data_IF_364710942584
#
_entry.id   IF_364710942584
#
_cell.length_a   1.000
_cell.length_b   1.000
_cell.length_c   1.000
_cell.angle_alpha   90.00
_cell.angle_beta   90.00
_cell.angle_gamma   90.00
#
_symmetry.space_group_name_H-M   'P 1'
#
loop_
_entity.id
_entity.type
_entity.pdbx_description
1 polymer ?
#
# COMPACT_ATOMS: atom_id res chain seq x y z
N UNK A 1 19.11 9.08 -5.01
CA UNK A 1 18.48 9.70 -5.78
C UNK A 1 16.87 9.17 -5.73
N UNK A 2 15.94 10.34 -5.17
CA UNK A 2 14.63 9.52 -5.05
C UNK A 2 13.65 9.93 -6.57
N UNK A 3 13.09 8.61 -6.73
CA UNK A 3 12.39 8.37 -7.59
C UNK A 3 10.71 8.20 -7.19
N UNK A 4 9.81 8.82 -8.27
CA UNK A 4 8.25 8.35 -7.87
C UNK A 4 7.82 7.19 -8.37
N UNK A 5 7.80 5.99 -7.62
CA UNK A 5 7.59 4.77 -8.16
C UNK A 5 5.70 4.35 -9.01
N UNK A 6 5.00 4.76 -8.24
CA UNK A 6 3.48 5.06 -8.24
C UNK A 6 2.78 6.02 -7.96
N UNK A 7 1.46 5.86 -8.58
CA UNK A 7 0.61 7.11 -7.85
C UNK A 7 -0.78 5.99 -7.83
N UNK A 8 -1.74 6.19 -6.83
CA UNK A 8 -2.94 5.60 -7.23
C UNK A 8 -4.11 6.20 -6.59
N UNK A 9 -5.42 6.76 -7.17
CA UNK A 9 -6.54 7.26 -6.69
C UNK A 9 -7.19 6.41 -6.01
N UNK A 10 -7.72 7.26 -4.33
CA UNK A 10 -8.20 6.03 -3.35
C UNK A 10 -9.63 6.12 -3.76
N UNK A 11 -10.58 7.59 -4.26
CA UNK A 11 -11.73 7.41 -4.43
C UNK A 11 -11.85 7.97 -5.80
N UNK A 12 -13.19 7.43 -5.96
CA UNK A 12 -13.90 7.29 -7.65
C UNK A 12 -13.77 8.57 -8.57
N UNK A 13 -13.82 9.86 -7.81
CA UNK A 13 -13.33 11.34 -8.14
C UNK A 13 -12.54 11.12 -8.36
N UNK A 14 -11.13 11.18 -7.96
CA UNK A 14 -9.93 11.03 -8.07
C UNK A 14 -9.33 12.37 -7.29
N UNK A 15 -10.01 12.89 -6.08
CA UNK A 15 -9.69 13.67 -5.49
C UNK A 15 -8.63 13.24 -4.42
N UNK A 16 -9.16 12.03 -3.62
CA UNK A 16 -7.26 11.93 -2.98
C UNK A 16 -6.70 10.29 -4.05
N UNK A 17 -5.21 11.37 -3.95
CA UNK A 17 -4.09 10.68 -4.67
C UNK A 17 -3.03 10.03 -3.25
N UNK A 18 -2.57 9.09 -3.54
CA UNK A 18 -1.16 8.45 -2.77
C UNK A 18 -0.54 8.12 -3.43
N UNK A 19 1.37 8.72 -3.40
CA UNK A 19 2.08 8.99 -3.96
C UNK A 19 3.05 7.83 -3.39
N UNK A 20 3.70 7.01 -3.98
CA UNK A 20 4.90 6.07 -3.24
C UNK A 20 6.28 7.17 -3.85
N UNK A 21 7.16 7.19 -3.08
CA UNK A 21 8.82 7.74 -3.43
C UNK A 21 9.34 6.61 -2.68
N UNK A 22 10.82 6.51 -3.86
CA UNK A 22 11.39 5.83 -3.35
C UNK A 22 13.07 6.26 -3.41
N UNK A 23 14.24 5.53 -3.12
CA UNK A 23 15.51 5.82 -2.99
C UNK A 23 16.21 5.04 -4.14
N UNK A 24 15.60 4.17 -4.76
CA UNK A 24 15.91 3.27 -6.10
C UNK A 24 15.14 1.90 -6.16
N UNK A 25 15.49 1.23 -7.17
CA UNK A 25 14.70 -0.06 -7.45
C UNK A 25 15.77 -0.95 -6.75
N UNK A 26 15.49 -1.96 -6.13
CA UNK A 26 14.31 -1.82 -5.17
C UNK A 26 14.25 -0.99 -3.92
N UNK A 27 15.71 -0.20 -3.53
CA UNK A 27 15.42 0.61 -2.80
C UNK A 27 15.75 -0.06 -1.04
N UNK A 28 15.92 1.22 -0.25
CA UNK A 28 15.84 0.61 1.14
C UNK A 28 15.02 1.86 2.24
N UNK A 29 14.39 2.76 1.79
CA UNK A 29 13.99 4.20 2.38
C UNK A 29 12.11 4.20 1.11
N UNK A 30 11.21 4.49 2.01
CA UNK A 30 9.83 4.47 1.20
C UNK A 30 9.61 5.63 2.03
N UNK A 31 8.40 6.55 1.12
CA UNK A 31 7.77 7.69 2.16
C UNK A 31 6.51 7.10 0.91
N UNK A 32 5.12 7.27 2.04
CA UNK A 32 3.85 7.46 1.21
C UNK A 32 3.72 9.20 1.51
N UNK A 33 2.67 9.24 0.08
CA UNK A 33 2.50 10.88 0.58
C UNK A 33 1.06 11.08 0.28
N UNK A 34 0.15 11.68 0.48
CA UNK A 34 -1.33 11.63 0.69
C UNK A 34 -1.88 13.21 -0.02
N UNK A 35 -2.62 13.46 -0.88
CA UNK A 35 -3.22 14.57 -1.13
C UNK A 35 -4.48 14.32 -1.14
N UNK A 36 -5.47 15.14 -0.84
CA UNK A 36 -6.98 15.74 -0.95
C UNK A 36 -7.63 16.29 -1.64
N UNK A 37 -6.54 17.18 -2.41
CA UNK A 37 -6.85 18.41 -3.38
C UNK A 37 -6.47 17.82 -4.96
N UNK A 38 -6.84 16.34 -5.59
CA UNK A 38 -6.09 16.23 -6.65
C UNK A 38 -4.70 16.64 -6.99
N UNK A 39 -4.26 16.42 -5.74
CA UNK A 39 -2.26 16.69 -6.36
C UNK A 39 -1.63 18.00 -5.84
N UNK A 40 -2.17 19.13 -5.62
CA UNK A 40 -1.83 20.20 -5.53
C UNK A 40 -1.42 20.55 -4.42
N UNK A 41 -1.59 19.51 -3.01
CA UNK A 41 -0.35 19.82 -2.03
C UNK A 41 -0.84 18.31 -1.13
N UNK A 42 0.65 18.09 -1.11
CA UNK A 42 0.90 16.96 -0.20
C UNK A 42 1.36 16.53 0.74
N UNK A 43 0.62 15.49 1.60
CA UNK A 43 1.39 15.36 3.12
C UNK A 43 1.71 14.34 3.32
N UNK A 44 2.94 13.67 4.17
CA UNK A 44 3.84 12.90 4.58
C UNK A 44 2.51 12.00 5.22
N UNK A 45 2.56 10.55 5.02
CA UNK A 45 1.97 9.55 6.04
C UNK A 45 2.65 9.17 7.13
N UNK A 46 1.83 8.80 8.17
CA UNK A 46 3.03 7.97 9.06
C UNK A 46 2.85 6.77 8.69
N UNK A 47 4.13 6.08 8.79
CA UNK A 47 4.48 4.93 8.86
C UNK A 47 4.91 4.51 10.24
N UNK A 48 4.13 3.49 10.98
CA UNK A 48 4.29 3.11 12.09
C UNK A 48 5.67 2.13 12.14
N UNK A 49 5.60 1.50 10.83
CA UNK A 49 6.80 0.81 10.87
C UNK A 49 7.13 0.97 9.66
N UNK A 50 8.95 1.02 9.64
CA UNK A 50 9.52 1.18 8.64
C UNK A 50 9.67 0.47 7.43
N UNK A 51 9.05 0.56 5.78
CA UNK A 51 9.18 -0.25 4.83
C UNK A 51 9.88 -0.78 4.84
N UNK A 52 10.29 -2.00 4.18
CA UNK A 52 11.90 -3.31 4.26
C UNK A 52 12.76 -2.74 2.93
N UNK A 53 11.74 -2.02 1.93
CA UNK A 53 11.88 -1.30 0.17
C UNK A 53 10.78 -0.79 -0.08
N UNK A 54 11.21 -0.36 -1.29
CA UNK A 54 10.62 1.29 -2.03
C UNK A 54 8.89 0.56 -1.97
N UNK A 55 7.55 1.07 -1.82
CA UNK A 55 6.42 0.44 -2.32
C UNK A 55 6.43 0.72 -3.23
N UNK A 56 5.56 -0.10 -4.20
CA UNK A 56 5.11 -0.96 -5.48
C UNK A 56 4.14 -0.50 -5.96
N UNK A 57 2.97 -1.39 -4.61
CA UNK A 57 2.14 -1.05 -5.43
C UNK A 57 0.87 -0.47 -4.47
N UNK A 58 -0.32 -0.31 -5.06
CA UNK A 58 -1.54 0.77 -3.76
C UNK A 58 -2.37 -0.40 -4.09
N UNK A 59 -3.23 -0.78 -3.23
CA UNK A 59 -4.81 -1.60 -3.56
C UNK A 59 -5.68 -0.24 -2.80
N UNK A 60 -6.81 0.52 -3.26
CA UNK A 60 -7.85 1.21 -2.94
C UNK A 60 -9.42 0.33 -2.90
N UNK A 61 -9.60 0.13 -1.90
CA UNK A 61 -10.85 -0.28 -1.67
C UNK A 61 -11.82 0.48 -1.91
N UNK A 62 -12.49 -0.36 -3.30
CA UNK A 62 -13.44 0.65 -4.07
C UNK A 62 -15.00 1.42 -3.73
N UNK A 63 -15.38 0.34 -2.32
CA UNK A 63 -16.68 0.90 -1.56
C UNK A 63 -16.20 1.77 -0.10
N UNK A 64 -15.12 1.61 0.25
CA UNK A 64 -14.16 2.46 1.64
C UNK A 64 -12.72 2.83 1.01
N UNK A 65 -12.86 3.76 1.01
CA UNK A 65 -12.13 5.16 0.62
C UNK A 65 -11.20 4.83 2.05
N UNK A 66 -11.49 4.32 3.16
CA UNK A 66 -10.44 4.53 4.24
C UNK A 66 -9.65 3.21 4.24
N UNK A 67 -10.12 2.83 3.57
CA UNK A 67 -9.49 1.39 3.73
C UNK A 67 -8.45 0.71 2.22
N UNK A 68 -6.94 0.61 2.92
CA UNK A 68 -6.03 0.59 2.01
C UNK A 68 -5.12 -0.36 1.93
N UNK A 69 -4.01 -0.79 1.06
CA UNK A 69 -2.81 -1.61 0.90
C UNK A 69 -2.14 -1.20 0.53
N UNK A 70 -0.80 -1.26 1.01
CA UNK A 70 0.73 -0.72 0.25
C UNK A 70 1.69 -1.95 0.25
N UNK A 71 2.02 -2.29 -0.99
CA UNK A 71 2.78 -3.51 -0.85
C UNK A 71 4.20 -3.40 -1.45
N UNK A 72 5.35 -3.50 -1.01
CA UNK A 72 6.79 -3.22 -0.78
C UNK A 72 7.16 -4.43 -2.06
N UNK A 73 8.44 -4.38 -2.45
CA UNK A 73 9.08 -4.65 -3.32
C UNK A 73 9.76 -5.98 -2.30
N UNK A 74 10.42 -6.26 -1.20
CA UNK A 74 10.56 -7.07 -0.59
C UNK A 74 9.27 -7.58 0.63
N UNK A 75 8.21 -7.42 0.18
CA UNK A 75 6.97 -8.31 0.26
C UNK A 75 6.66 -7.70 2.22
N UNK A 76 7.17 -6.71 2.66
CA UNK A 76 6.28 -5.69 3.60
C UNK A 76 4.82 -5.61 2.91
N UNK A 77 3.39 -6.24 3.69
CA UNK A 77 2.24 -5.52 3.24
C UNK A 77 2.05 -4.64 4.66
N UNK A 78 1.31 -3.53 4.10
CA UNK A 78 1.02 -1.96 4.98
C UNK A 78 -0.35 -2.00 4.54
N UNK A 79 -1.40 -1.81 5.86
CA UNK A 79 -2.64 -1.12 5.75
C UNK A 79 -2.75 -0.03 6.69
N UNK A 80 -3.82 0.78 5.81
CA UNK A 80 -4.36 1.64 6.03
C UNK A 80 -5.72 1.70 6.49
N UNK A 81 -6.17 2.00 7.19
CA UNK A 81 -8.16 2.46 7.74
C UNK A 81 -8.27 3.63 8.15
N UNK A 82 -7.55 4.30 7.14
CA UNK A 82 -7.95 6.38 7.59
C UNK A 82 -7.64 7.02 6.52
N UNK A 83 -7.97 6.22 5.39
CA UNK A 83 -7.63 7.06 4.04
C UNK A 83 -6.44 7.46 3.66
N UNK A 84 -5.02 6.62 3.97
CA UNK A 84 -3.72 6.43 3.96
C UNK A 84 -3.01 8.07 4.55
N UNK A 85 -3.83 7.95 5.65
CA UNK A 85 -3.15 9.30 6.64
C UNK A 85 -2.07 8.31 7.85
N UNK A 86 -2.20 7.20 8.01
CA UNK A 86 -1.26 6.45 8.84
C UNK A 86 -1.45 5.00 8.21
N UNK A 87 -0.16 4.32 8.17
CA UNK A 87 0.03 2.89 8.00
C UNK A 87 0.40 1.64 8.97
N UNK A 88 0.12 0.59 9.32
CA UNK A 88 0.74 -0.42 10.01
C UNK A 88 1.07 -1.53 8.91
N UNK A 89 2.14 -2.10 9.39
CA UNK A 89 2.77 -3.31 8.52
C UNK A 89 1.97 -4.49 9.10
N UNK A 90 1.35 -5.58 8.34
CA UNK A 90 0.64 -6.78 8.96
C UNK A 90 1.74 -7.67 8.94
N UNK A 91 1.01 -8.50 10.39
CA UNK A 91 1.82 -9.38 10.66
C UNK A 91 3.28 -10.52 10.07
N UNK A 92 2.40 -10.58 8.50
CA UNK A 92 3.02 -11.40 7.38
C UNK A 92 4.00 -10.70 6.57
N UNK A 93 5.22 -11.49 6.54
CA UNK A 93 5.52 -10.94 5.46
C UNK A 93 5.80 -12.13 4.40
N UNK A 94 6.01 -11.14 2.96
CA UNK A 94 6.04 -12.38 1.98
C UNK A 94 7.32 -11.61 1.00
N UNK A 95 7.68 -12.85 -0.28
CA UNK A 95 8.94 -12.66 -0.71
C UNK A 95 8.80 -11.07 -1.64
N UNK A 96 7.98 -10.97 -2.44
CA UNK A 96 7.59 -9.93 -2.70
C UNK A 96 6.13 -9.21 -3.09
N UNK A 97 5.72 -8.20 -3.19
CA UNK A 97 4.69 -7.77 -3.50
C UNK A 97 4.43 -6.85 -4.60
N UNK A 98 4.55 -7.32 -6.56
CA UNK A 98 4.25 -6.72 -7.13
C UNK A 98 3.02 -5.68 -7.34
N UNK A 99 1.81 -6.37 -7.09
CA UNK A 99 0.60 -5.74 -7.46
C UNK A 99 -0.75 -5.79 -5.90
N UNK A 100 -1.22 -5.00 -5.76
CA UNK A 100 -2.48 -5.43 -4.94
C UNK A 100 -3.89 -4.65 -5.71
N UNK A 101 -4.85 -5.78 -5.70
CA UNK A 101 -5.72 -5.46 -6.22
C UNK A 101 -7.19 -6.10 -5.40
N UNK A 102 -8.52 -5.31 -5.09
CA UNK A 102 -9.69 -5.58 -4.94
C UNK A 102 -9.95 -6.10 -5.74
N UNK A 103 -10.82 -7.49 -5.60
CA UNK A 103 -11.56 -8.09 -6.75
C UNK A 103 -13.37 -8.52 -5.85
N UNK A 104 -14.09 -8.14 -6.57
CA UNK A 104 -15.84 -8.45 -6.01
C UNK A 104 -15.76 -10.20 -5.45
N UNK A 105 -14.73 -10.95 -5.92
CA UNK A 105 -14.87 -12.21 -6.31
C UNK A 105 -14.17 -12.59 -4.58
N UNK A 106 -15.38 -13.48 -3.80
CA UNK A 106 -14.82 -13.99 -2.89
C UNK A 106 -14.69 -15.22 -2.94
N UNK A 107 -13.18 -15.47 -2.70
CA UNK A 107 -12.52 -16.42 -2.30
C UNK A 107 -13.36 -18.12 -1.99
N UNK A 108 -13.55 -18.85 -2.21
CA UNK A 108 -14.14 -19.93 -1.50
C UNK A 108 -12.74 -20.44 -0.43
N UNK A 109 -13.14 -20.15 0.75
CA UNK A 109 -11.61 -19.89 2.02
C UNK A 109 -11.81 -22.10 2.51
N UNK A 110 -11.13 -22.47 1.43
CA UNK A 110 -10.73 -23.89 1.73
C UNK A 110 -9.66 -23.74 2.57
N UNK A 111 -9.96 -24.05 3.60
CA UNK A 111 -8.50 -24.75 5.26
C UNK A 111 -7.73 -25.69 4.53
N UNK A 112 -6.86 -25.82 3.51
CA UNK A 112 -5.80 -26.34 3.84
C UNK A 112 -5.34 -27.39 5.23
N UNK A 113 -5.34 -28.74 4.76
CA UNK A 113 -5.05 -29.44 5.90
C UNK A 113 -3.24 -28.79 6.41
N UNK A 114 -3.17 -28.32 7.83
CA UNK A 114 -2.33 -27.66 8.17
C UNK A 114 -1.35 -29.25 8.54
N UNK A 115 -0.09 -28.08 8.25
CA UNK A 115 1.44 -28.74 8.35
C UNK A 115 1.32 -30.00 9.62
N UNK A 116 1.45 -30.53 9.57
CA UNK A 116 1.68 -31.92 10.40
C UNK A 116 3.34 -31.70 10.95
N UNK A 117 3.29 -31.26 12.22
CA UNK A 117 4.80 -31.13 12.35
C UNK A 117 5.40 -32.58 12.92
#
# INVERSE_FOLDING_TARGET
>A
MYYTRTVQAVDPQGVQLLLAIGDGTPGTRSRIYRSGDRGATWSAATLHTAPNSTVWAFGAHASDPSLLFAGTKYGHLLRSTDAGRSWFKEWRDFSEIAAVAWTPFEAPVRAHPQSIN
#
